data_IF_853715712991
#
_entry.id   IF_853715712991
#
_cell.length_a   1.000
_cell.length_b   1.000
_cell.length_c   1.000
_cell.angle_alpha   90.00
_cell.angle_beta   90.00
_cell.angle_gamma   90.00
#
_symmetry.space_group_name_H-M   'P 1'
#
loop_
_entity.id
_entity.type
_entity.pdbx_description
1 polymer ?
#
# COMPACT_ATOMS: atom_id res chain seq x y z
N UNK A 1 -16.92 -25.04 -17.40
CA UNK A 1 -17.17 -23.15 -17.99
C UNK A 1 -17.70 -23.42 -19.64
N UNK A 2 -18.85 -22.95 -19.65
CA UNK A 2 -19.55 -22.87 -20.84
C UNK A 2 -19.49 -21.61 -22.15
N UNK A 3 -18.62 -22.19 -22.82
CA UNK A 3 -18.19 -21.00 -24.06
C UNK A 3 -19.51 -20.50 -25.17
N UNK A 4 -19.74 -19.28 -24.42
CA UNK A 4 -21.04 -18.78 -25.53
C UNK A 4 -20.14 -17.88 -26.79
N UNK A 5 -20.63 -18.18 -27.91
CA UNK A 5 -20.30 -17.25 -29.24
C UNK A 5 -21.01 -15.81 -28.94
N UNK A 6 -20.31 -14.99 -28.51
CA UNK A 6 -20.46 -13.49 -28.36
C UNK A 6 -20.11 -12.56 -29.40
N UNK A 7 -20.34 -11.14 -29.53
CA UNK A 7 -19.70 -10.15 -30.45
C UNK A 7 -18.54 -10.11 -30.04
N UNK A 8 -17.44 -10.11 -31.08
CA UNK A 8 -16.26 -9.13 -31.10
C UNK A 8 -16.45 -7.89 -30.72
N UNK A 9 -15.34 -7.36 -29.79
CA UNK A 9 -14.82 -5.98 -29.52
C UNK A 9 -14.52 -5.41 -31.11
N UNK A 10 -14.68 -4.29 -31.54
CA UNK A 10 -14.11 -3.65 -32.73
C UNK A 10 -13.26 -3.87 -32.75
N UNK A 11 -11.93 -3.95 -32.18
CA UNK A 11 -10.84 -3.51 -31.89
C UNK A 11 -9.97 -4.87 -31.99
N UNK A 12 -9.53 -5.17 -33.19
CA UNK A 12 -8.44 -6.56 -33.22
C UNK A 12 -6.78 -6.23 -33.31
N UNK A 13 -6.18 -6.60 -31.93
CA UNK A 13 -5.41 -6.02 -31.42
C UNK A 13 -4.29 -6.71 -32.26
N UNK A 14 -2.92 -6.61 -32.71
CA UNK A 14 -2.24 -7.05 -33.28
C UNK A 14 -0.94 -6.86 -32.59
N UNK A 15 -0.22 -7.65 -32.73
CA UNK A 15 1.44 -7.19 -32.12
C UNK A 15 2.29 -8.46 -32.65
N UNK A 16 3.33 -7.44 -33.23
CA UNK A 16 4.48 -8.04 -33.93
C UNK A 16 3.89 -8.94 -35.82
N UNK A 17 2.97 -8.24 -36.18
CA UNK A 17 2.34 -8.78 -37.12
C UNK A 17 1.26 -9.67 -37.19
N UNK A 18 0.96 -10.66 -35.85
CA UNK A 18 0.35 -11.48 -35.30
C UNK A 18 -1.37 -10.58 -34.76
N UNK A 19 -2.41 -11.67 -34.73
CA UNK A 19 -3.57 -11.31 -34.28
C UNK A 19 -3.15 -11.73 -32.92
N UNK A 20 -3.99 -11.21 -31.96
CA UNK A 20 -3.70 -11.61 -30.42
C UNK A 20 -5.08 -11.21 -29.67
N UNK A 21 -5.67 -12.59 -29.18
CA UNK A 21 -6.43 -12.75 -28.34
C UNK A 21 -6.06 -13.03 -26.94
N UNK A 22 -6.45 -11.57 -26.16
CA UNK A 22 -6.28 -11.64 -24.44
C UNK A 22 -7.48 -12.26 -23.98
N UNK A 23 -6.87 -13.62 -23.31
CA UNK A 23 -8.09 -13.80 -22.10
C UNK A 23 -7.87 -13.65 -20.69
N UNK A 24 -8.68 -12.48 -20.13
CA UNK A 24 -8.07 -11.86 -18.27
C UNK A 24 -9.21 -13.09 -18.10
N UNK A 25 -8.57 -13.64 -16.45
CA UNK A 25 -9.35 -13.64 -15.77
C UNK A 25 -9.01 -13.35 -14.07
N UNK A 26 -9.64 -13.90 -13.04
CA UNK A 26 -9.37 -13.21 -11.86
C UNK A 26 -8.77 -14.76 -10.99
N UNK A 27 -8.18 -14.97 -10.37
CA UNK A 27 -7.94 -15.82 -9.82
C UNK A 27 -8.13 -15.71 -8.50
N UNK A 28 -8.92 -16.32 -7.87
CA UNK A 28 -9.05 -16.33 -6.33
C UNK A 28 -8.37 -17.43 -5.26
N UNK A 29 -7.58 -16.82 -4.70
CA UNK A 29 -6.42 -17.89 -3.84
C UNK A 29 -5.30 -17.04 -3.85
N UNK A 30 -4.32 -18.55 -3.29
CA UNK A 30 -2.90 -17.66 -3.18
C UNK A 30 -2.07 -17.75 -4.79
N UNK A 31 -1.71 -16.60 -5.03
CA UNK A 31 -0.67 -16.05 -6.02
C UNK A 31 0.08 -17.21 -6.73
N UNK A 32 0.62 -18.08 -5.09
CA UNK A 32 1.80 -19.15 -5.98
C UNK A 32 0.75 -20.04 -6.67
N UNK A 33 -0.27 -20.76 -6.00
CA UNK A 33 -0.94 -21.82 -6.37
C UNK A 33 -1.63 -20.69 -7.65
N UNK A 34 -1.78 -20.03 -7.99
CA UNK A 34 -2.70 -19.27 -9.29
C UNK A 34 -1.77 -19.58 -10.61
N UNK A 35 -0.55 -19.30 -9.94
CA UNK A 35 0.98 -19.08 -10.83
C UNK A 35 1.24 -21.01 -11.63
N UNK A 36 1.32 -21.88 -10.41
CA UNK A 36 1.45 -23.02 -11.07
C UNK A 36 0.24 -23.79 -11.53
N UNK A 37 -1.08 -23.45 -11.58
CA UNK A 37 -2.52 -23.24 -12.07
C UNK A 37 -2.68 -23.03 -13.48
N UNK A 38 -1.85 -22.32 -13.88
CA UNK A 38 -1.73 -20.66 -15.15
C UNK A 38 -0.68 -21.63 -15.91
N UNK A 39 0.57 -22.29 -15.20
CA UNK A 39 1.79 -22.70 -16.14
C UNK A 39 1.36 -24.01 -16.77
N UNK A 40 0.71 -25.07 -15.74
CA UNK A 40 0.24 -26.40 -16.36
C UNK A 40 -1.02 -26.29 -17.28
N UNK A 41 -2.11 -25.50 -16.96
CA UNK A 41 -3.17 -25.36 -17.85
C UNK A 41 -2.65 -24.66 -19.17
N UNK A 42 -1.65 -24.04 -19.27
CA UNK A 42 -0.94 -23.19 -20.52
C UNK A 42 -0.09 -24.31 -21.35
N UNK A 43 0.44 -25.45 -20.22
CA UNK A 43 1.44 -26.39 -21.25
C UNK A 43 0.52 -27.19 -21.77
N UNK A 44 -0.70 -27.23 -21.52
CA UNK A 44 -1.69 -28.35 -21.57
C UNK A 44 -2.47 -27.99 -22.75
N UNK A 45 -2.71 -26.66 -22.45
CA UNK A 45 -3.91 -25.50 -23.77
C UNK A 45 -2.73 -25.56 -25.19
N UNK A 46 -2.06 -25.61 -24.96
CA UNK A 46 -0.44 -25.30 -26.26
C UNK A 46 -0.20 -26.74 -27.02
N UNK A 47 -0.87 -27.56 -25.69
CA UNK A 47 -0.42 -29.05 -26.74
C UNK A 47 -2.12 -29.27 -27.72
N UNK A 48 -3.03 -28.66 -27.62
CA UNK A 48 -4.15 -28.99 -27.67
C UNK A 48 -4.55 -27.99 -29.27
N UNK A 49 -3.52 -26.69 -29.61
CA UNK A 49 -3.36 -26.16 -30.44
C UNK A 49 -3.40 -26.39 -32.08
N UNK A 50 -4.13 -25.47 -32.67
CA UNK A 50 -3.41 -26.17 -34.18
C UNK A 50 -2.08 -25.79 -34.34
N UNK A 51 -1.43 -26.10 -35.82
CA UNK A 51 -0.26 -25.39 -35.90
C UNK A 51 -0.60 -24.15 -36.46
N UNK A 52 0.42 -23.35 -35.90
CA UNK A 52 0.54 -21.82 -36.07
C UNK A 52 -0.18 -20.91 -34.98
N UNK A 53 -0.70 -21.47 -34.02
CA UNK A 53 -1.09 -21.12 -32.64
C UNK A 53 -0.14 -21.27 -31.65
N UNK A 54 0.39 -20.12 -30.89
CA UNK A 54 0.57 -20.13 -29.49
C UNK A 54 0.13 -19.47 -28.22
N UNK A 55 -0.17 -20.37 -27.33
CA UNK A 55 -0.84 -19.42 -26.26
C UNK A 55 0.51 -19.03 -24.76
N UNK A 56 0.87 -17.86 -24.66
CA UNK A 56 1.70 -17.24 -23.82
C UNK A 56 1.29 -16.62 -22.84
N UNK A 57 1.93 -16.74 -21.92
CA UNK A 57 1.26 -15.73 -20.63
C UNK A 57 1.78 -14.54 -21.12
N UNK A 58 1.10 -13.26 -21.25
CA UNK A 58 1.47 -11.68 -20.88
C UNK A 58 2.30 -11.73 -20.29
N UNK A 59 3.80 -11.80 -20.65
CA UNK A 59 4.96 -11.46 -19.67
C UNK A 59 5.16 -9.45 -18.92
N UNK A 60 4.25 -8.95 -20.07
CA UNK A 60 4.19 -7.37 -19.93
C UNK A 60 3.03 -7.64 -18.46
N UNK A 61 1.94 -8.48 -18.47
CA UNK A 61 1.45 -8.48 -17.57
C UNK A 61 2.87 -8.09 -16.07
N UNK A 62 2.96 -7.42 -15.19
CA UNK A 62 3.47 -6.83 -14.36
C UNK A 62 3.05 -8.31 -13.13
N UNK A 63 3.54 -9.26 -13.30
CA UNK A 63 3.62 -10.49 -12.89
C UNK A 63 4.25 -10.14 -11.39
N UNK A 64 3.83 -9.55 -10.69
CA UNK A 64 4.51 -9.78 -9.21
C UNK A 64 4.02 -10.89 -8.67
N UNK A 65 3.83 -12.23 -9.07
CA UNK A 65 3.87 -13.57 -9.02
C UNK A 65 4.72 -14.19 -8.69
N UNK A 66 6.40 -14.09 -9.24
CA UNK A 66 8.17 -14.40 -8.69
C UNK A 66 7.83 -13.87 -7.52
N UNK A 67 8.80 -14.59 -7.05
CA UNK A 67 9.17 -14.42 -5.32
C UNK A 67 10.07 -12.74 -5.65
N UNK A 68 9.62 -11.98 -5.79
CA UNK A 68 10.30 -10.43 -6.48
C UNK A 68 10.28 -10.01 -5.25
N UNK A 69 11.95 -10.35 -4.80
CA UNK A 69 11.95 -9.53 -3.57
C UNK A 69 12.58 -7.68 -3.51
N UNK A 70 11.80 -7.01 -4.85
CA UNK A 70 11.67 -6.20 -5.48
C UNK A 70 11.01 -5.41 -4.93
N UNK A 71 9.88 -5.73 -4.23
CA UNK A 71 8.89 -5.09 -3.05
C UNK A 71 9.47 -4.87 -1.94
N UNK A 72 9.85 -5.48 -1.48
CA UNK A 72 10.54 -5.50 -0.40
C UNK A 72 11.80 -4.53 -0.20
N UNK A 73 12.71 -4.71 -1.42
CA UNK A 73 13.78 -3.56 -1.98
C UNK A 73 12.92 -2.11 -2.23
N UNK A 74 12.14 -2.49 -2.64
CA UNK A 74 11.38 -0.92 -2.70
C UNK A 74 10.83 -0.55 -1.31
N UNK A 75 10.28 -0.93 -0.41
CA UNK A 75 9.81 -0.39 0.83
C UNK A 75 11.06 0.07 1.60
N UNK A 76 12.14 -0.75 1.20
CA UNK A 76 13.63 -0.32 2.07
C UNK A 76 13.92 0.64 1.83
N UNK A 77 14.05 0.96 0.82
CA UNK A 77 14.47 2.01 -0.66
C UNK A 77 13.55 3.38 0.00
N UNK A 78 12.27 3.38 0.14
CA UNK A 78 11.49 3.90 0.43
C UNK A 78 11.87 4.69 2.05
N UNK A 79 12.10 3.62 3.32
CA UNK A 79 12.97 4.04 4.01
C UNK A 79 13.87 4.89 4.32
N UNK A 80 14.70 4.22 3.18
CA UNK A 80 16.23 5.09 3.34
C UNK A 80 15.82 6.50 2.54
N UNK A 81 15.02 6.72 1.79
CA UNK A 81 14.77 8.00 1.20
C UNK A 81 13.89 8.69 2.45
N UNK A 82 12.89 8.32 3.05
CA UNK A 82 12.40 8.83 4.50
C UNK A 82 13.67 9.23 5.14
N UNK A 83 14.89 8.73 5.87
CA UNK A 83 15.80 8.54 6.61
C UNK A 83 16.79 9.57 6.36
N UNK A 84 17.21 9.54 4.69
CA UNK A 84 17.35 10.92 4.88
C UNK A 84 17.21 12.12 4.45
N UNK A 85 16.15 12.43 3.95
CA UNK A 85 14.76 13.54 3.74
C UNK A 85 14.96 14.51 5.27
N UNK A 86 14.33 13.38 6.27
CA UNK A 86 14.15 13.54 7.16
C UNK A 86 15.59 14.20 8.37
N UNK A 87 16.47 13.31 7.64
CA UNK A 87 17.66 13.62 8.56
C UNK A 87 18.63 14.82 7.69
N UNK A 88 17.90 15.77 6.76
CA UNK A 88 18.38 16.68 6.19
C UNK A 88 17.58 17.90 6.89
N UNK A 89 16.13 17.13 7.38
CA UNK A 89 15.25 18.46 7.52
C UNK A 89 15.94 18.65 9.01
N UNK A 90 16.22 17.71 9.89
CA UNK A 90 16.14 17.78 11.06
C UNK A 90 17.67 18.06 11.43
N UNK A 91 18.60 18.32 10.86
CA UNK A 91 20.01 18.36 11.37
C UNK A 91 20.25 17.27 12.05
N UNK A 92 19.90 16.07 11.92
CA UNK A 92 19.85 15.09 13.34
C UNK A 92 19.55 14.03 12.41
N UNK A 93 20.59 12.51 12.97
CA UNK A 93 20.53 11.77 12.88
C UNK A 93 19.90 10.54 13.94
N UNK A 94 19.66 11.21 14.98
CA UNK A 94 18.28 10.58 16.20
C UNK A 94 17.15 10.80 15.77
N UNK A 95 16.58 11.84 15.03
CA UNK A 95 15.23 12.06 15.43
C UNK A 95 14.21 11.02 14.35
N UNK A 96 14.98 10.74 12.86
CA UNK A 96 15.03 10.24 11.97
C UNK A 96 14.16 8.68 12.30
N UNK A 97 15.30 8.55 13.42
CA UNK A 97 15.00 6.82 13.83
C UNK A 97 13.32 6.67 14.17
N UNK A 98 13.41 7.84 15.22
CA UNK A 98 12.10 7.99 16.42
C UNK A 98 10.56 7.95 15.34
N UNK A 99 10.90 8.39 14.12
CA UNK A 99 10.18 8.34 12.82
C UNK A 99 9.98 7.36 12.19
N UNK A 100 11.24 6.70 12.48
CA UNK A 100 11.29 5.04 11.58
C UNK A 100 10.52 4.61 12.16
N UNK A 101 10.53 4.35 13.50
CA UNK A 101 10.14 3.32 14.26
C UNK A 101 8.41 3.35 14.71
N UNK A 102 7.68 4.20 14.01
CA UNK A 102 6.51 4.65 14.18
C UNK A 102 5.80 4.05 13.21
N UNK A 103 6.83 3.81 11.85
CA UNK A 103 5.80 3.08 10.85
C UNK A 103 5.79 1.63 11.15
N UNK A 104 6.02 0.70 11.56
CA UNK A 104 5.71 -0.88 11.82
C UNK A 104 4.65 -0.44 12.88
N UNK A 105 4.32 0.31 13.67
CA UNK A 105 3.51 0.40 14.63
C UNK A 105 1.73 0.67 13.76
N UNK A 106 2.01 1.52 12.53
CA UNK A 106 1.26 1.67 11.37
C UNK A 106 0.64 0.28 11.16
N UNK A 107 1.48 -0.63 10.69
CA UNK A 107 1.40 -1.60 9.92
C UNK A 107 0.06 -2.89 10.73
N UNK A 108 0.15 -2.26 11.82
CA UNK A 108 -0.34 -3.19 12.90
C UNK A 108 -1.52 -3.34 12.39
N UNK A 109 -2.22 -2.27 12.09
CA UNK A 109 -3.51 -1.83 12.14
C UNK A 109 -3.60 -2.44 10.74
N UNK A 110 -3.09 -2.26 9.57
CA UNK A 110 -3.30 -2.95 8.46
C UNK A 110 -3.53 -4.38 8.41
N UNK A 111 -2.17 -5.20 9.18
CA UNK A 111 -2.45 -6.61 8.95
C UNK A 111 -4.24 -7.19 9.93
N UNK A 112 -4.32 -6.24 11.05
CA UNK A 112 -5.65 -6.39 11.78
C UNK A 112 -6.84 -5.95 10.94
N UNK A 113 -6.36 -5.46 10.12
CA UNK A 113 -7.72 -5.09 8.92
C UNK A 113 -7.64 -6.32 7.78
N UNK A 114 -6.93 -6.72 7.19
CA UNK A 114 -6.60 -7.52 6.77
C UNK A 114 -7.42 -8.88 7.14
N UNK A 115 -6.61 -9.30 8.39
CA UNK A 115 -7.25 -10.41 9.22
C UNK A 115 -8.90 -10.05 9.44
N UNK A 116 -9.54 -9.29 9.96
CA UNK A 116 -10.61 -8.82 10.05
C UNK A 116 -11.64 -9.10 9.25
N UNK A 117 -10.91 -8.42 7.30
CA UNK A 117 -12.44 -8.59 6.83
C UNK A 117 -11.70 -9.88 5.71
N UNK A 118 -10.78 -10.87 5.65
CA UNK A 118 -10.44 -11.96 5.58
C UNK A 118 -9.42 -11.44 3.38
N UNK A 119 -9.20 -10.53 3.85
CA UNK A 119 -8.23 -9.98 2.48
C UNK A 119 -7.00 -10.93 2.23
N UNK A 120 -6.61 -11.40 1.20
CA UNK A 120 -5.43 -11.54 0.79
C UNK A 120 -4.41 -10.63 0.50
N UNK A 121 -3.55 -10.70 0.82
CA UNK A 121 -2.27 -9.65 1.02
C UNK A 121 -1.77 -9.84 -0.37
N UNK A 122 -1.97 -9.00 -1.22
CA UNK A 122 -1.70 -8.87 -2.79
C UNK A 122 -0.86 -7.56 -2.94
N UNK A 123 -0.65 -7.19 -4.04
CA UNK A 123 -0.36 -5.66 -4.81
C UNK A 123 -0.67 -4.69 -3.82
N UNK A 124 -2.33 -5.10 -3.78
CA UNK A 124 -3.03 -3.95 -3.42
C UNK A 124 -3.17 -3.19 -1.61
N UNK A 125 -2.57 -4.67 -0.76
CA UNK A 125 -1.79 -4.50 0.52
C UNK A 125 -0.54 -3.75 0.46
N UNK A 126 0.03 -4.54 -0.10
CA UNK A 126 1.83 -3.92 -0.09
C UNK A 126 1.62 -2.38 -0.57
N UNK A 127 1.10 -2.08 -1.56
CA UNK A 127 0.76 -0.45 -1.92
C UNK A 127 0.10 0.21 -0.94
N UNK A 128 -0.75 -0.49 0.18
CA UNK A 128 -1.00 0.21 1.19
C UNK A 128 -0.01 0.65 2.47
N UNK A 129 0.73 -0.34 2.28
CA UNK A 129 2.11 -0.25 3.65
C UNK A 129 2.82 1.26 2.47
N UNK A 130 3.17 1.25 2.08
CA UNK A 130 4.28 2.47 1.35
C UNK A 130 3.40 3.46 1.33
N UNK A 131 2.25 3.59 1.05
CA UNK A 131 1.50 4.94 1.31
C UNK A 131 1.19 5.16 2.79
N UNK A 132 1.09 4.56 3.70
CA UNK A 132 0.62 4.43 4.84
C UNK A 132 2.11 4.89 5.45
N UNK A 133 3.06 4.73 5.02
CA UNK A 133 4.57 5.27 5.67
C UNK A 133 4.35 6.98 5.04
N UNK A 134 3.96 7.04 3.91
CA UNK A 134 3.90 8.76 3.79
C UNK A 134 3.44 9.30 4.79
N UNK A 135 1.75 9.19 4.73
CA UNK A 135 1.18 9.81 5.83
C UNK A 135 1.59 9.91 7.08
N UNK A 136 1.79 8.36 7.67
CA UNK A 136 2.11 8.61 8.69
C UNK A 136 3.77 9.25 9.20
N UNK A 137 4.67 9.35 8.21
CA UNK A 137 5.65 9.76 8.77
C UNK A 137 5.66 11.83 8.49
N UNK A 138 4.38 12.22 7.35
CA UNK A 138 4.31 13.17 6.87
C UNK A 138 3.46 14.06 8.71
N UNK A 139 2.92 13.67 9.37
CA UNK A 139 2.02 13.38 10.72
C UNK A 139 3.31 13.79 11.72
N UNK A 140 4.01 12.97 11.95
CA UNK A 140 5.39 12.31 12.47
C UNK A 140 6.39 13.30 12.65
N UNK A 141 6.46 14.20 11.25
CA UNK A 141 7.60 15.70 10.95
C UNK A 141 6.80 16.81 11.63
N UNK A 142 5.63 16.82 11.26
CA UNK A 142 4.26 18.13 11.84
C UNK A 142 5.00 18.36 13.52
N UNK A 143 4.88 16.97 13.92
CA UNK A 143 4.75 16.87 15.70
C UNK A 143 5.94 17.52 16.19
N UNK A 144 7.30 16.65 15.03
CA UNK A 144 8.48 16.62 15.86
C UNK A 144 9.48 18.47 15.74
N UNK A 145 8.78 18.88 14.27
CA UNK A 145 9.18 20.58 13.83
C UNK A 145 8.85 21.32 14.93
N UNK A 146 7.00 20.95 15.09
CA UNK A 146 6.87 22.12 16.14
C UNK A 146 7.37 21.55 17.47
N UNK A 147 7.66 20.64 18.24
CA UNK A 147 8.91 20.14 19.50
C UNK A 147 9.64 20.80 19.47
N UNK A 148 10.77 20.97 18.28
CA UNK A 148 12.00 21.45 17.89
C UNK A 148 11.51 23.23 18.57
N UNK A 149 10.45 23.88 17.60
CA UNK A 149 10.43 24.71 17.75
C UNK A 149 10.00 25.42 19.10
N UNK A 150 9.45 24.72 19.93
CA UNK A 150 8.86 25.01 21.26
C UNK A 150 10.21 24.98 22.39
N UNK A 151 11.27 24.04 21.86
CA UNK A 151 12.55 23.86 22.68
C UNK A 151 13.43 24.57 22.32
N UNK A 152 13.35 25.81 21.06
CA UNK A 152 14.32 26.89 20.90
C UNK A 152 13.47 27.72 21.76
N UNK A 153 12.53 27.98 21.44
CA UNK A 153 11.71 29.25 22.23
C UNK A 153 11.77 28.88 23.65
N UNK A 154 11.50 27.70 24.14
CA UNK A 154 11.49 27.48 25.96
C UNK A 154 12.53 26.38 26.32
N UNK A 155 13.75 26.52 26.60
CA UNK A 155 15.03 25.83 26.69
C UNK A 155 14.78 25.33 27.98
N UNK A 156 14.14 26.20 28.81
CA UNK A 156 13.91 25.59 30.65
C UNK A 156 12.80 24.46 30.62
N UNK A 157 11.95 24.58 29.48
CA UNK A 157 10.88 23.34 29.63
C UNK A 157 11.14 21.75 29.75
N UNK A 158 10.35 21.09 30.35
CA UNK A 158 10.79 19.86 30.37
C UNK A 158 10.35 18.69 28.81
N UNK A 159 11.35 18.43 28.23
CA UNK A 159 10.88 17.68 27.51
C UNK A 159 9.14 17.07 27.04
N UNK A 160 9.10 16.53 28.07
CA UNK A 160 7.71 16.19 27.98
C UNK A 160 6.31 16.56 28.27
N UNK A 161 6.66 18.40 28.73
CA UNK A 161 5.34 19.27 28.90
C UNK A 161 5.84 19.80 27.19
N UNK A 162 7.07 20.23 26.44
CA UNK A 162 7.36 20.56 25.55
C UNK A 162 6.72 19.57 23.88
N UNK A 163 6.42 18.25 24.02
CA UNK A 163 6.04 17.44 23.35
C UNK A 163 4.53 17.63 23.15
N UNK A 164 3.55 17.43 24.80
CA UNK A 164 2.62 17.67 24.64
C UNK A 164 1.49 18.48 23.93
N UNK A 165 2.87 20.16 24.31
CA UNK A 165 2.30 21.57 24.01
C UNK A 165 2.22 21.30 22.44
N UNK A 166 3.51 20.42 21.69
CA UNK A 166 3.44 20.48 20.15
C UNK A 166 2.57 19.26 19.63
N UNK A 167 2.03 18.39 20.77
CA UNK A 167 0.93 17.28 19.98
C UNK A 167 -0.50 18.48 19.89
N UNK A 168 -0.60 18.92 20.70
CA UNK A 168 -2.05 20.15 20.95
C UNK A 168 -1.72 21.18 20.09
N UNK A 169 -1.23 21.51 19.87
CA UNK A 169 -0.70 22.56 18.95
C UNK A 169 -1.19 21.87 17.37
N UNK A 170 -0.74 20.76 16.76
CA UNK A 170 -0.62 20.01 15.60
C UNK A 170 -2.28 18.78 15.42
N UNK A 171 -2.04 18.29 16.29
CA UNK A 171 -3.28 16.85 16.66
C UNK A 171 -4.49 17.56 15.62
N UNK A 172 -4.94 19.03 15.94
CA UNK A 172 -6.48 19.35 14.51
C UNK A 172 -5.72 19.29 13.02
N UNK A 173 -4.95 19.84 12.74
CA UNK A 173 -4.58 19.43 11.45
C UNK A 173 -4.19 18.05 10.95
N UNK A 174 -3.91 17.25 12.38
CA UNK A 174 -3.41 16.08 11.97
C UNK A 174 -4.74 15.30 11.60
N UNK A 175 -5.11 15.46 12.40
CA UNK A 175 -6.90 13.80 12.29
C UNK A 175 -7.86 14.61 10.77
N UNK A 176 -7.64 16.02 10.29
CA UNK A 176 -8.53 16.53 9.37
C UNK A 176 -7.62 16.15 8.01
N UNK A 177 -6.09 15.93 7.96
CA UNK A 177 -5.71 15.38 6.97
C UNK A 177 -5.77 13.96 7.16
N UNK A 178 -5.90 12.93 8.09
CA UNK A 178 -6.20 11.67 8.41
C UNK A 178 -7.62 11.43 7.98
N UNK A 179 -9.06 12.26 8.45
CA UNK A 179 -10.49 12.35 7.93
C UNK A 179 -10.46 12.27 6.49
N UNK A 180 -9.52 13.82 6.06
CA UNK A 180 -9.68 13.79 4.36
C UNK A 180 -8.96 12.66 3.56
N UNK A 181 -8.55 11.89 4.14
CA UNK A 181 -7.47 10.91 3.22
C UNK A 181 -8.66 9.50 3.69
N UNK A 182 -9.09 9.18 4.68
CA UNK A 182 -10.64 8.18 4.94
C UNK A 182 -11.41 8.58 3.71
N UNK A 183 -11.80 9.52 4.04
CA UNK A 183 -12.98 10.08 3.17
C UNK A 183 -13.18 9.88 1.08
N UNK A 184 -11.43 10.40 1.22
CA UNK A 184 -11.17 10.06 -0.23
C UNK A 184 -10.92 8.64 -0.85
N UNK A 185 -10.78 8.05 0.29
CA UNK A 185 -11.03 6.30 0.23
C UNK A 185 -12.27 5.97 0.22
N UNK A 186 -13.31 6.40 0.54
CA UNK A 186 -14.80 5.17 0.88
C UNK A 186 -14.84 4.97 -0.94
N UNK A 187 -14.87 6.09 -1.80
CA UNK A 187 -15.61 5.43 -3.02
C UNK A 187 -14.85 4.07 -3.75
N UNK A 188 -13.54 4.15 -3.42
CA UNK A 188 -13.51 2.73 -3.48
C UNK A 188 -13.63 1.42 -2.80
N UNK A 189 -14.39 1.73 -1.72
CA UNK A 189 -15.02 0.58 -0.79
C UNK A 189 -16.30 0.52 -1.34
N UNK A 190 -17.26 1.33 -2.04
CA UNK A 190 -18.17 1.05 -2.41
C UNK A 190 -18.33 0.18 -3.66
N UNK A 191 -17.39 0.45 -4.61
CA UNK A 191 -18.21 -0.03 -5.80
C UNK A 191 -18.72 -1.47 -6.18
N UNK A 192 -19.64 -2.12 -6.72
CA UNK A 192 -20.11 -3.04 -6.64
C UNK A 192 -19.16 -4.25 -7.37
N UNK A 193 -18.31 -3.74 -8.07
CA UNK A 193 -16.96 -4.96 -8.40
C UNK A 193 -15.50 -4.19 -7.69
N UNK A 194 -15.66 -5.00 -6.47
CA UNK A 194 -14.40 -5.02 -5.66
C UNK A 194 -12.87 -5.19 -6.26
N UNK A 195 -12.70 -4.12 -6.87
CA UNK A 195 -11.34 -4.21 -7.94
C UNK A 195 -10.43 -4.78 -6.80
N UNK A 196 -9.81 -5.73 -7.03
CA UNK A 196 -8.79 -6.76 -6.55
C UNK A 196 -7.25 -5.67 -6.27
N UNK A 197 -6.96 -4.75 -7.06
CA UNK A 197 -6.13 -3.49 -6.27
C UNK A 197 -6.76 -2.77 -5.07
N UNK A 198 -7.60 -1.62 -5.59
CA UNK A 198 -8.05 -0.81 -5.11
C UNK A 198 -8.66 -1.00 -3.95
N UNK A 199 -9.38 -2.17 -3.48
CA UNK A 199 -10.25 -2.12 -2.23
C UNK A 199 -9.53 -3.19 -1.12
N UNK A 200 -8.38 -3.87 -1.61
CA UNK A 200 -7.50 -3.66 -0.34
C UNK A 200 -6.49 -2.51 -0.23
N UNK A 201 -5.86 -1.95 -0.83
CA UNK A 201 -5.35 -0.53 -0.69
C UNK A 201 -5.69 0.08 0.04
N UNK A 202 -7.26 0.58 -0.14
CA UNK A 202 -8.19 1.39 0.64
C UNK A 202 -8.37 1.06 2.11
N UNK A 203 -8.66 -0.74 2.04
CA UNK A 203 -9.29 -1.11 3.29
C UNK A 203 -7.59 -0.96 4.21
N UNK A 204 -6.73 -1.22 3.96
CA UNK A 204 -5.40 -1.35 3.94
C UNK A 204 -4.62 -0.41 5.01
N UNK A 205 -5.19 0.84 3.88
CA UNK A 205 -4.78 2.59 4.50
C UNK A 205 -5.60 2.94 5.57
N UNK A 206 -6.96 2.88 5.38
CA UNK A 206 -7.91 2.94 6.60
C UNK A 206 -8.15 2.49 7.47
N UNK A 207 -7.23 0.88 7.89
CA UNK A 207 -6.83 0.50 9.05
C UNK A 207 -5.76 0.84 9.43
N UNK A 208 -4.72 1.09 8.93
CA UNK A 208 -3.58 1.95 9.08
C UNK A 208 -3.97 2.55 10.05
N UNK A 209 -4.72 4.04 8.92
CA UNK A 209 -4.80 5.44 10.15
C UNK A 209 -5.31 5.25 10.92
N UNK A 210 -6.64 4.25 11.26
CA UNK A 210 -7.07 4.36 12.19
C UNK A 210 -6.74 3.75 13.37
N UNK A 211 -5.67 3.13 13.29
CA UNK A 211 -4.94 2.30 14.54
C UNK A 211 -3.60 3.23 15.20
N UNK A 212 -3.12 4.04 13.80
CA UNK A 212 -2.36 5.60 14.19
C UNK A 212 -2.46 6.52 15.25
N UNK A 213 -3.78 6.97 14.96
CA UNK A 213 -4.61 7.52 15.12
C UNK A 213 -4.93 7.25 16.40
N UNK A 214 -5.07 6.22 16.46
CA UNK A 214 -5.66 5.97 18.25
C UNK A 214 -4.55 5.78 19.23
N UNK A 215 -3.29 5.40 18.45
CA UNK A 215 -2.78 5.02 19.67
C UNK A 215 -1.63 6.62 19.75
N UNK A 216 -2.13 7.11 18.93
CA UNK A 216 -1.50 8.72 18.92
C UNK A 216 -2.00 9.51 20.15
N UNK A 217 -3.62 9.25 19.72
CA UNK A 217 -4.46 9.63 20.90
C UNK A 217 -4.58 8.77 22.48
N UNK A 218 -4.39 8.04 22.55
CA UNK A 218 -4.36 7.05 23.86
C UNK A 218 -3.15 7.21 24.44
N UNK A 219 -1.92 7.32 23.81
CA UNK A 219 -0.71 7.84 24.07
C UNK A 219 -0.33 9.08 25.55
N UNK A 220 -1.67 9.44 24.83
CA UNK A 220 -1.87 11.25 25.63
C UNK A 220 -2.78 10.98 27.56
N UNK A 221 -3.72 10.05 27.52
CA UNK A 221 -4.49 9.70 28.70
C UNK A 221 -3.42 8.71 29.58
N UNK A 222 -1.97 8.48 29.32
CA UNK A 222 -1.45 7.74 30.63
C UNK A 222 -0.09 8.71 30.76
#
# INVERSE_FOLDING_TARGET
>A
TTVEKGQMPQEIAKENQQYRLCLQYEYIGSNEMGNKIQKRDLEEFNKLLPMGYTAESDSNSWSWGEKDNRQYLLLLVVIAIIFFTTSVLFNSLKQPLAIIFVIPVSYIGVFLTFYWFRLNFDQGGFASFVLLCGITVNASIYILNEYNSIRRRFPRLSALRAYVKAWNAKVVPIFLTVVSTILGFIPFMIGEDKEAFWFPLAAGTIGGLVTVSYTHLRAHET
#
